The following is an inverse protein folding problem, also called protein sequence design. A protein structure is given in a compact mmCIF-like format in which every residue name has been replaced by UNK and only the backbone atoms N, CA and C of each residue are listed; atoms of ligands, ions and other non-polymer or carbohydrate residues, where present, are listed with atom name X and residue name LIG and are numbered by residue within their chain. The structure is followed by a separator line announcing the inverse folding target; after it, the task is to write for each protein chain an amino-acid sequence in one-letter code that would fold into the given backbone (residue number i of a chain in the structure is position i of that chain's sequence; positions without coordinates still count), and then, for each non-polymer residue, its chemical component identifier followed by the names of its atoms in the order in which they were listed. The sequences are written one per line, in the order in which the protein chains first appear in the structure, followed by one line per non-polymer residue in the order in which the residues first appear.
data_IF_626250883391
#
_entry.id   IF_626250883391
#
_cell.length_a   1.000
_cell.length_b   1.000
_cell.length_c   1.000
_cell.angle_alpha   90.00
_cell.angle_beta   90.00
_cell.angle_gamma   90.00
#
_symmetry.space_group_name_H-M   'P 1'
#
loop_
_entity.id
_entity.type
_entity.pdbx_description
1 polymer ?
#
# COMPACT_ATOMS: atom_id res chain seq x y z
N UNK A 1 2.07 -1.00 8.98
CA UNK A 1 3.27 -1.99 8.41
C UNK A 1 3.49 -2.89 9.81
N UNK A 2 3.52 -4.12 9.87
CA UNK A 2 3.56 -5.37 10.41
C UNK A 2 5.39 -6.02 10.66
N UNK A 3 6.00 -5.48 11.65
CA UNK A 3 6.42 -6.10 11.93
C UNK A 3 6.55 -7.78 12.17
N UNK A 4 7.19 -8.55 11.24
CA UNK A 4 7.81 -9.84 11.25
C UNK A 4 8.40 -10.00 11.89
N UNK A 5 8.41 -10.92 12.80
CA UNK A 5 9.58 -11.64 13.62
C UNK A 5 10.45 -12.63 12.87
N UNK A 6 10.81 -12.18 11.47
CA UNK A 6 11.79 -13.24 10.80
C UNK A 6 12.90 -13.50 11.50
N UNK A 7 13.12 -14.79 11.57
CA UNK A 7 13.99 -15.64 12.44
C UNK A 7 15.78 -15.10 11.97
N UNK A 8 15.99 -13.93 11.74
CA UNK A 8 17.42 -13.43 12.03
C UNK A 8 17.18 -11.95 12.02
N UNK A 9 17.55 -11.80 13.43
CA UNK A 9 17.85 -9.93 13.84
C UNK A 9 18.74 -9.34 13.02
N UNK A 10 18.33 -8.91 12.23
CA UNK A 10 18.75 -7.05 11.35
C UNK A 10 19.97 -6.81 12.49
N UNK A 11 21.17 -6.17 11.56
CA UNK A 11 22.14 -5.74 12.29
C UNK A 11 21.54 -4.41 12.86
N UNK A 12 22.20 -3.65 13.55
CA UNK A 12 21.83 -2.54 14.63
C UNK A 12 21.38 -0.94 13.61
N UNK A 13 19.91 -0.54 13.68
CA UNK A 13 19.51 0.20 12.72
C UNK A 13 18.63 -0.51 11.44
N UNK A 14 18.53 -1.69 11.48
CA UNK A 14 17.77 -2.11 10.27
C UNK A 14 16.50 -2.76 11.43
N UNK A 15 15.03 -3.18 10.64
CA UNK A 15 14.47 -4.15 11.28
C UNK A 15 13.64 -4.57 9.78
N UNK A 16 13.11 -5.56 9.83
CA UNK A 16 12.21 -6.68 9.04
C UNK A 16 11.06 -6.20 8.99
N UNK A 17 10.29 -5.88 7.40
CA UNK A 17 9.13 -5.52 7.32
C UNK A 17 8.32 -6.47 6.45
N UNK A 18 7.37 -6.34 5.90
CA UNK A 18 6.68 -6.80 5.09
C UNK A 18 6.41 -5.95 4.03
N UNK A 19 6.83 -4.82 3.87
CA UNK A 19 7.17 -4.05 2.56
C UNK A 19 7.76 -2.71 2.83
N UNK A 20 7.89 -1.71 2.29
CA UNK A 20 8.72 -0.45 2.57
C UNK A 20 8.18 0.22 1.84
N UNK A 21 7.99 1.90 1.80
CA UNK A 21 7.05 2.45 1.59
C UNK A 21 7.70 3.17 0.17
N UNK A 22 6.83 3.07 -1.26
CA UNK A 22 7.32 3.39 -2.41
C UNK A 22 8.73 4.70 -2.54
N UNK A 23 8.19 5.47 -1.77
CA UNK A 23 8.88 6.99 -2.03
C UNK A 23 10.83 7.00 -1.82
N UNK A 24 10.94 5.75 -1.37
CA UNK A 24 12.68 5.88 -1.06
C UNK A 24 12.47 4.10 -0.71
N UNK A 25 12.61 3.43 -1.89
CA UNK A 25 13.19 2.07 -1.50
C UNK A 25 14.57 1.40 -2.63
N UNK A 26 15.42 0.57 -2.19
CA UNK A 26 16.00 -0.12 -3.47
C UNK A 26 15.72 -1.48 -3.15
N UNK A 27 16.74 -2.06 -4.49
CA UNK A 27 16.07 -4.12 -4.52
C UNK A 27 17.12 -3.82 -5.46
N UNK A 28 17.53 -5.53 -4.75
CA UNK A 28 17.75 -6.19 -5.99
C UNK A 28 17.88 -6.43 -6.88
N UNK A 29 18.04 -5.99 -8.37
CA UNK A 29 17.47 -5.71 -9.84
C UNK A 29 17.45 -6.81 -10.38
N UNK A 30 18.00 -8.07 -10.30
CA UNK A 30 18.01 -9.74 -10.51
C UNK A 30 16.82 -9.69 -10.12
N UNK A 31 16.64 -9.91 -8.61
CA UNK A 31 15.73 -10.13 -8.24
C UNK A 31 14.24 -9.69 -8.29
N UNK A 32 14.27 -8.12 -8.75
CA UNK A 32 12.86 -7.66 -8.84
C UNK A 32 12.61 -7.98 -10.31
N UNK A 33 13.51 -8.12 -11.09
CA UNK A 33 13.31 -8.56 -12.29
C UNK A 33 12.54 -10.25 -12.55
N UNK A 34 13.13 -11.15 -11.59
CA UNK A 34 12.85 -12.44 -11.60
C UNK A 34 11.39 -12.74 -11.51
N UNK A 35 11.23 -11.69 -10.63
CA UNK A 35 9.30 -11.45 -9.92
C UNK A 35 8.76 -10.70 -10.93
N UNK A 36 9.29 -10.28 -12.15
CA UNK A 36 8.06 -9.93 -12.50
C UNK A 36 7.94 -8.43 -12.87
N UNK A 37 9.00 -7.35 -11.96
CA UNK A 37 8.56 -6.50 -11.13
C UNK A 37 7.51 -5.75 -10.42
N UNK A 38 7.40 -5.20 -10.73
CA UNK A 38 5.31 -3.88 -10.09
C UNK A 38 4.48 -5.16 -10.75
N UNK A 39 3.44 -5.21 -10.28
CA UNK A 39 2.25 -5.49 -10.92
C UNK A 39 1.79 -4.36 -11.86
N UNK A 40 1.52 -4.39 -13.19
CA UNK A 40 0.48 -3.49 -14.21
C UNK A 40 -0.76 -3.55 -13.89
N UNK A 41 -1.60 -4.02 -12.94
CA UNK A 41 -2.56 -4.11 -12.27
C UNK A 41 -2.94 -3.13 -11.42
N UNK A 42 -2.06 -2.83 -10.74
CA UNK A 42 -1.31 -1.90 -9.37
C UNK A 42 -1.04 -0.43 -9.95
N UNK A 43 -1.72 0.26 -10.60
CA UNK A 43 -1.04 1.59 -11.32
C UNK A 43 -1.02 2.43 -10.06
N UNK A 44 -2.00 2.17 -8.90
CA UNK A 44 -1.27 3.61 -7.58
C UNK A 44 -2.03 2.76 -6.38
N UNK A 45 -1.09 2.87 -5.72
CA UNK A 45 -1.47 2.09 -3.83
C UNK A 45 -1.69 0.55 -4.49
N UNK A 46 -0.95 0.00 -3.37
CA UNK A 46 -0.77 -1.40 -3.05
C UNK A 46 0.11 -1.97 -3.68
N UNK A 47 1.11 -1.18 -4.54
CA UNK A 47 2.73 -1.74 -5.21
C UNK A 47 3.37 -1.80 -4.68
N UNK A 48 3.92 -1.21 -3.28
CA UNK A 48 4.54 -1.79 -2.51
C UNK A 48 4.14 -3.17 -2.07
N UNK A 49 3.17 -3.01 -1.42
CA UNK A 49 2.55 -4.54 -0.76
C UNK A 49 2.73 -5.50 -1.67
N UNK A 50 2.48 -5.56 -3.20
CA UNK A 50 2.42 -6.65 -4.06
C UNK A 50 3.64 -7.18 -4.21
N UNK A 51 5.17 -5.77 -4.26
CA UNK A 51 6.56 -6.43 -4.47
C UNK A 51 6.82 -7.17 -3.29
N UNK A 52 6.76 -6.81 -2.12
CA UNK A 52 6.75 -7.22 -0.77
C UNK A 52 6.22 -8.50 -0.59
N UNK A 53 4.72 -9.15 -1.18
CA UNK A 53 4.45 -10.46 -1.04
C UNK A 53 5.30 -10.94 -2.16
N UNK A 54 5.81 -10.74 -3.18
CA UNK A 54 6.74 -11.00 -4.36
C UNK A 54 7.67 -11.57 -3.75
N UNK A 55 8.75 -10.89 -2.90
CA UNK A 55 9.57 -11.02 -2.40
C UNK A 55 9.70 -12.04 -1.21
N UNK A 56 8.92 -12.04 -0.67
CA UNK A 56 8.45 -13.10 0.48
C UNK A 56 8.10 -14.22 0.10
N UNK A 57 7.08 -14.57 -1.49
CA UNK A 57 7.49 -15.88 -2.31
C UNK A 57 8.90 -16.70 -2.73
N UNK A 58 9.50 -16.02 -2.46
CA UNK A 58 11.02 -16.22 -2.94
C UNK A 58 12.02 -16.19 -1.81
N UNK A 59 11.19 -15.93 -0.74
CA UNK A 59 12.01 -16.61 0.79
C UNK A 59 13.20 -15.30 0.74
N UNK A 60 12.44 -14.23 0.27
CA UNK A 60 14.04 -12.92 0.33
C UNK A 60 12.81 -11.93 1.41
N UNK A 61 13.91 -11.22 2.31
CA UNK A 61 13.55 -10.12 3.24
C UNK A 61 13.50 -8.83 2.87
N UNK A 62 12.29 -8.01 3.08
CA UNK A 62 12.27 -6.22 2.95
C UNK A 62 12.59 -6.38 4.36
N UNK A 63 13.90 -4.96 4.28
CA UNK A 63 14.30 -4.36 5.53
C UNK A 63 14.16 -3.13 5.57
N UNK A 64 13.66 -2.52 6.69
CA UNK A 64 13.74 -1.32 6.96
C UNK A 64 14.99 -0.49 7.67
N UNK A 65 15.32 0.48 7.33
CA UNK A 65 16.25 1.29 7.94
C UNK A 65 15.80 2.73 8.82
N UNK A 66 16.20 2.45 10.37
CA UNK A 66 15.39 2.89 10.90
C UNK A 66 16.27 4.26 11.73
N UNK A 67 17.32 4.19 11.65
CA UNK A 67 18.50 4.99 12.24
C UNK A 67 18.54 6.47 11.07
N UNK A 68 17.91 6.72 9.68
CA UNK A 68 17.86 8.05 9.15
C UNK A 68 16.20 8.20 8.76
N UNK A 69 15.85 9.42 8.53
CA UNK A 69 14.81 10.08 8.12
C UNK A 69 15.01 11.21 6.93
N UNK A 70 13.84 10.59 6.06
CA UNK A 70 14.17 12.41 4.73
C UNK A 70 13.00 12.78 5.09
N UNK A 71 12.14 13.84 4.48
CA UNK A 71 11.53 14.70 4.14
C UNK A 71 10.49 14.33 2.98
N UNK A 72 9.11 13.33 3.26
CA UNK A 72 8.72 13.14 1.93
C UNK A 72 7.35 14.32 1.68
N UNK A 73 7.69 15.11 0.62
CA UNK A 73 6.37 15.99 0.17
C UNK A 73 5.39 14.93 -0.68
N UNK A 74 4.63 14.20 0.85
CA UNK A 74 3.36 14.03 0.33
C UNK A 74 2.13 14.39 -0.82
N UNK A 75 1.83 13.43 -1.64
CA UNK A 75 0.37 13.68 -2.56
C UNK A 75 0.20 15.13 -3.37
N UNK A 76 1.86 15.72 -3.74
CA UNK A 76 1.33 16.96 -4.55
C UNK A 76 1.08 16.24 -5.90
N UNK A 77 1.74 15.04 -6.24
CA UNK A 77 1.25 14.82 -7.71
C UNK A 77 -0.31 14.32 -7.82
N UNK A 78 -0.63 13.05 -6.32
CA UNK A 78 -1.74 12.63 -7.10
C UNK A 78 -3.07 13.35 -6.41
N UNK A 79 -2.60 14.70 -5.58
CA UNK A 79 -3.68 15.33 -5.68
C UNK A 79 -4.02 16.43 -6.44
N UNK A 80 -3.18 16.70 -7.57
CA UNK A 80 -3.26 17.51 -8.55
C UNK A 80 -3.99 16.66 -9.99
N UNK A 81 -3.63 15.17 -9.75
CA UNK A 81 -4.23 14.33 -10.86
C UNK A 81 -5.75 13.83 -10.29
N UNK A 82 -5.94 13.37 -9.20
CA UNK A 82 -7.42 13.12 -8.79
C UNK A 82 -8.16 13.95 -7.61
N UNK A 83 -9.40 13.68 -7.95
CA UNK A 83 -10.09 14.26 -6.70
C UNK A 83 -10.30 13.61 -5.45
N UNK A 84 -10.32 13.78 -4.30
CA UNK A 84 -10.90 12.63 -3.06
C UNK A 84 -11.46 11.80 -3.29
N UNK A 85 -12.52 11.63 -4.54
CA UNK A 85 -13.56 10.60 -4.82
C UNK A 85 -12.71 9.77 -5.88
N UNK A 86 -12.01 10.43 -6.58
CA UNK A 86 -11.16 9.30 -7.63
C UNK A 86 -10.12 8.54 -6.95
N UNK A 87 -9.11 9.05 -5.94
CA UNK A 87 -8.28 8.86 -5.08
C UNK A 87 -8.85 7.24 -3.90
N UNK A 88 -10.16 7.61 -3.68
CA UNK A 88 -10.76 6.61 -2.74
C UNK A 88 -11.56 4.99 -3.93
N UNK A 89 -11.33 5.73 -5.23
CA UNK A 89 -11.74 4.40 -5.92
C UNK A 89 -10.85 3.48 -6.61
N UNK A 90 -9.56 4.66 -6.91
CA UNK A 90 -8.54 3.90 -7.14
C UNK A 90 -8.02 2.91 -5.98
N UNK A 91 -7.63 3.69 -5.10
CA UNK A 91 -7.61 2.46 -3.58
C UNK A 91 -8.03 1.34 -3.29
N UNK A 92 -9.61 1.24 -3.49
CA UNK A 92 -10.48 0.40 -3.40
C UNK A 92 -10.55 -0.73 -4.31
N UNK A 93 -10.31 -0.42 -5.90
CA UNK A 93 -9.55 -1.29 -6.75
C UNK A 93 -8.51 -1.88 -6.41
N UNK A 94 -7.39 -1.09 -6.51
CA UNK A 94 -5.99 -1.75 -5.88
C UNK A 94 -6.28 -2.92 -4.83
N UNK A 95 -6.60 -2.29 -3.94
CA UNK A 95 -7.05 -3.29 -2.69
C UNK A 95 -7.50 -4.11 -2.96
N UNK A 96 -8.84 -4.43 -3.20
CA UNK A 96 -9.80 -5.43 -4.04
C UNK A 96 -8.88 -6.64 -5.23
N UNK A 97 -8.13 -5.61 -5.94
CA UNK A 97 -6.78 -6.59 -6.74
C UNK A 97 -5.87 -7.52 -5.76
N UNK A 98 -5.41 -6.57 -5.03
CA UNK A 98 -4.38 -7.47 -3.84
C UNK A 98 -4.50 -8.61 -3.60
N UNK A 99 -6.15 -8.24 -2.42
CA UNK A 99 -6.88 -8.87 -1.76
C UNK A 99 -6.84 -10.49 -2.40
N UNK A 100 -7.30 -10.63 -3.61
CA UNK A 100 -7.63 -11.73 -4.58
C UNK A 100 -6.84 -12.28 -5.27
N UNK A 101 -5.38 -11.44 -5.39
CA UNK A 101 -3.82 -12.22 -6.23
C UNK A 101 -2.94 -12.44 -5.57
N UNK A 102 -3.28 -11.82 -4.28
CA UNK A 102 -1.92 -12.11 -3.17
C UNK A 102 -2.26 -12.22 -2.11
N UNK A 103 -3.73 -12.51 -1.22
CA UNK A 103 -4.12 -12.66 -0.15
C UNK A 103 -4.60 -13.92 0.01
N UNK A 104 -5.40 -14.85 -1.41
CA UNK A 104 -6.29 -15.47 -1.39
C UNK A 104 -7.09 -15.50 -0.87
N UNK A 105 -7.92 -14.26 -0.87
CA UNK A 105 -9.35 -13.63 -0.17
C UNK A 105 -10.42 -14.43 -0.63
N UNK A 106 -11.43 -15.14 -0.22
CA UNK A 106 -12.55 -15.30 -0.59
C UNK A 106 -13.69 -14.29 -0.79
N UNK A 107 -14.39 -14.88 -2.22
CA UNK A 107 -15.24 -14.17 -2.82
C UNK A 107 -16.03 -13.01 -1.69
N UNK A 108 -15.97 -13.85 -0.46
CA UNK A 108 -16.99 -12.99 0.63
C UNK A 108 -15.55 -12.28 1.14
N UNK A 109 -15.28 -12.47 1.39
CA UNK A 109 -13.93 -11.30 2.24
C UNK A 109 -13.76 -10.03 1.25
N UNK A 110 -13.91 -10.37 -0.18
CA UNK A 110 -13.55 -9.55 -1.22
C UNK A 110 -14.58 -8.47 -1.36
N UNK A 111 -16.11 -9.31 -1.29
CA UNK A 111 -17.11 -8.33 -1.11
C UNK A 111 -17.65 -7.21 0.34
N UNK A 112 -17.17 -8.03 1.28
CA UNK A 112 -17.53 -7.39 2.62
C UNK A 112 -15.99 -6.21 2.94
N UNK A 113 -14.72 -6.59 2.20
CA UNK A 113 -14.05 -4.99 1.75
C UNK A 113 -14.90 -4.20 1.04
N UNK A 114 -15.44 -4.36 -0.12
CA UNK A 114 -15.64 -3.48 -1.14
C UNK A 114 -16.98 -2.68 -0.37
N UNK A 115 -18.04 -3.34 0.62
CA UNK A 115 -18.83 -2.73 1.11
C UNK A 115 -18.20 -1.88 2.27
N UNK A 116 -17.32 -2.51 2.95
CA UNK A 116 -16.73 -1.43 4.17
C UNK A 116 -16.06 -0.66 4.11
N UNK A 117 -15.89 -0.66 2.60
CA UNK A 117 -14.78 0.56 2.01
C UNK A 117 -15.90 2.26 1.61
N UNK A 118 -16.43 1.43 0.53
CA UNK A 118 -18.06 1.75 0.37
C UNK A 118 -18.44 2.86 1.22
N UNK A 119 -18.75 2.14 2.29
CA UNK A 119 -19.60 3.15 3.68
C UNK A 119 -18.91 4.02 4.10
N UNK A 120 -17.37 3.76 4.52
CA UNK A 120 -16.66 4.57 5.20
C UNK A 120 -15.78 5.78 4.39
N UNK A 121 -16.24 5.98 2.73
CA UNK A 121 -16.29 6.83 1.92
C UNK A 121 -17.24 7.47 1.75
N UNK A 122 -18.67 7.30 2.10
CA UNK A 122 -19.57 8.03 2.06
C UNK A 122 -19.49 8.86 3.41
N UNK A 123 -19.47 7.44 4.85
CA UNK A 123 -19.14 8.74 5.56
C UNK A 123 -18.17 9.27 5.78
N UNK A 124 -16.85 9.87 4.89
CA UNK A 124 -16.01 11.40 4.49
C UNK A 124 -16.83 12.39 3.79
N UNK A 125 -17.36 11.82 3.26
CA UNK A 125 -17.77 12.57 1.97
C UNK A 125 -19.49 13.22 2.76
N UNK A 126 -19.78 13.09 3.44
CA UNK A 126 -20.70 13.88 4.58
C UNK A 126 -20.09 14.66 5.03
N UNK A 127 -18.86 14.23 6.04
CA UNK A 127 -18.31 14.79 7.33
C UNK A 127 -17.69 16.09 6.39
N UNK A 128 -17.22 15.91 5.24
CA UNK A 128 -16.78 16.89 5.15
C UNK A 128 -17.59 17.95 4.45
N UNK A 129 -18.77 17.62 3.82
CA UNK A 129 -19.71 18.44 3.45
C UNK A 129 -20.75 19.28 4.47
N UNK A 130 -20.74 18.70 5.45
CA UNK A 130 -20.86 19.27 6.67
C UNK A 130 -19.64 19.96 7.25
N UNK A 131 -18.60 20.04 7.33
CA UNK A 131 -17.64 21.08 7.85
C UNK A 131 -17.46 21.58 6.44
N UNK A 132 -17.82 21.89 5.56
CA UNK A 132 -18.07 22.99 4.33
C UNK A 132 -19.07 24.18 4.51
N UNK A 133 -20.14 23.27 5.03
CA UNK A 133 -21.06 24.41 5.92
C UNK A 133 -21.00 25.14 6.81
N UNK A 134 -20.68 24.79 7.93
CA UNK A 134 -19.78 25.27 9.17
C UNK A 134 -18.38 26.15 8.84
N UNK A 135 -17.73 26.57 7.91
CA UNK A 135 -16.97 27.12 7.45
C UNK A 135 -17.12 28.64 6.53
N UNK A 136 -18.61 28.31 6.45
CA UNK A 136 -19.21 29.92 5.92
C UNK A 136 -20.22 30.53 7.33
#
# INVERSE_FOLDING_TARGET
IGERKLGATPQSGWKFVDCVAGSLLMVDADVFLSVGGYDSEMFLYCEESTLGRKMMTLGKKTALYVSESYLHNHSVTISKSYNVKGQREQLLKSTLTYLKKYCDASKFEIHMASVLYKFGTLELMVIKEIKRLFRR
#
